data_IF_705123503422
#
_entry.id   IF_705123503422
#
_cell.length_a   1.000
_cell.length_b   1.000
_cell.length_c   1.000
_cell.angle_alpha   90.00
_cell.angle_beta   90.00
_cell.angle_gamma   90.00
#
_symmetry.space_group_name_H-M   'P 1'
#
loop_
_entity.id
_entity.type
_entity.pdbx_description
1 polymer ?
#
# COMPACT_ATOMS: atom_id res chain seq x y z
N UNK A 1 27.87 16.56 -27.14
CA UNK A 1 27.63 16.11 -26.29
C UNK A 1 26.12 15.94 -25.54
N UNK A 2 25.73 14.79 -26.27
CA UNK A 2 24.40 14.38 -25.82
C UNK A 2 24.04 13.74 -24.19
N UNK A 3 22.90 14.27 -23.66
CA UNK A 3 22.78 14.45 -22.33
C UNK A 3 22.76 12.10 -22.21
N UNK A 4 23.23 11.98 -21.11
CA UNK A 4 22.57 10.69 -20.23
C UNK A 4 21.73 10.97 -19.84
N UNK A 5 20.43 10.77 -20.51
CA UNK A 5 19.11 10.61 -19.57
C UNK A 5 19.29 9.10 -18.54
N UNK A 6 19.56 9.39 -17.14
CA UNK A 6 19.77 8.13 -16.85
C UNK A 6 17.93 7.79 -16.65
N UNK A 7 18.09 6.10 -17.18
CA UNK A 7 17.10 5.67 -17.37
C UNK A 7 16.34 5.53 -15.91
N UNK A 8 16.69 5.51 -14.31
CA UNK A 8 16.30 5.40 -13.26
C UNK A 8 15.05 6.37 -12.54
N UNK A 9 14.77 7.38 -13.64
CA UNK A 9 14.08 8.95 -12.99
C UNK A 9 12.89 8.45 -13.10
N UNK A 10 12.86 7.86 -14.36
CA UNK A 10 11.28 7.59 -15.28
C UNK A 10 10.43 6.15 -14.33
N UNK A 11 11.08 5.69 -13.81
CA UNK A 11 10.30 4.35 -13.14
C UNK A 11 9.94 4.78 -11.42
N UNK A 12 10.34 6.20 -10.63
CA UNK A 12 10.03 6.38 -10.03
C UNK A 12 8.49 7.34 -9.52
N UNK A 13 8.28 7.69 -10.53
CA UNK A 13 7.28 8.62 -10.81
C UNK A 13 5.82 8.49 -10.44
N UNK A 14 5.81 6.53 -10.33
CA UNK A 14 4.48 5.84 -10.27
C UNK A 14 4.10 5.61 -9.02
N UNK A 15 5.41 5.84 -7.90
CA UNK A 15 5.20 5.38 -6.87
C UNK A 15 4.78 6.62 -5.84
N UNK A 16 3.80 5.76 -4.65
CA UNK A 16 3.20 6.78 -4.35
C UNK A 16 2.93 6.61 -2.88
N UNK A 17 2.76 7.26 -1.90
CA UNK A 17 3.29 6.93 -0.67
C UNK A 17 1.64 7.58 0.38
N UNK A 18 1.47 6.14 1.33
CA UNK A 18 0.09 6.47 1.73
C UNK A 18 -0.03 5.45 3.44
N UNK A 19 -0.35 6.51 3.92
CA UNK A 19 -0.46 5.96 4.94
C UNK A 19 -1.47 5.42 5.87
N UNK A 20 -1.15 4.39 6.35
CA UNK A 20 -1.96 3.08 7.01
C UNK A 20 -1.84 2.92 8.72
N UNK A 21 -3.14 2.46 8.87
CA UNK A 21 -3.14 2.37 10.59
C UNK A 21 -3.11 1.21 11.19
N UNK A 22 -2.18 0.59 11.35
CA UNK A 22 -2.25 -0.73 11.74
C UNK A 22 -2.29 -0.98 13.43
N UNK A 23 -3.51 -1.76 13.98
CA UNK A 23 -3.35 -1.42 15.43
C UNK A 23 -3.55 -0.39 16.56
N UNK A 24 -3.74 0.74 16.12
CA UNK A 24 -3.88 1.80 16.80
C UNK A 24 -2.77 2.71 16.22
N UNK A 25 -1.76 2.32 15.43
CA UNK A 25 -0.04 2.84 15.39
C UNK A 25 -0.15 3.03 13.23
N UNK A 26 0.06 4.58 13.25
CA UNK A 26 -0.17 5.29 11.60
C UNK A 26 1.20 5.18 11.24
N UNK A 27 1.59 3.75 9.88
CA UNK A 27 2.83 3.24 9.17
C UNK A 27 2.36 4.51 7.97
N UNK A 28 3.83 4.11 7.47
CA UNK A 28 3.67 5.32 6.01
C UNK A 28 4.40 3.95 5.29
N UNK A 29 3.96 3.73 3.46
CA UNK A 29 4.43 2.67 3.17
C UNK A 29 4.77 3.37 1.68
N UNK A 30 6.08 3.92 1.16
CA UNK A 30 6.36 4.48 0.30
C UNK A 30 6.68 3.61 -1.33
N UNK A 31 6.51 3.71 -2.29
CA UNK A 31 7.15 2.53 -3.13
C UNK A 31 5.30 2.03 -3.65
N UNK A 32 4.40 2.66 -3.75
CA UNK A 32 2.85 1.49 -3.76
C UNK A 32 2.89 2.34 -5.30
N UNK A 33 2.67 1.29 -6.09
CA UNK A 33 2.29 1.33 -7.46
C UNK A 33 0.81 0.94 -7.73
N UNK A 34 0.40 1.16 -9.14
CA UNK A 34 -0.87 0.54 -9.52
C UNK A 34 -1.40 -0.82 -9.64
N UNK A 35 0.04 -1.66 -9.37
CA UNK A 35 0.27 -3.06 -9.68
C UNK A 35 0.16 -3.46 -8.05
N UNK A 36 0.05 -2.65 -6.75
CA UNK A 36 0.23 -2.87 -5.60
C UNK A 36 -1.01 -2.84 -5.19
N UNK A 37 -1.08 -4.30 -4.48
CA UNK A 37 -2.66 -5.06 -3.96
C UNK A 37 -2.67 -4.67 -2.49
N UNK A 38 -4.09 -4.87 -1.74
CA UNK A 38 -3.89 -4.89 -0.25
C UNK A 38 -3.34 -6.22 -0.14
N UNK A 39 -2.76 -7.02 -0.66
CA UNK A 39 -2.31 -8.33 -0.42
C UNK A 39 -0.56 -7.84 -0.18
N UNK A 40 0.11 -7.24 -0.74
CA UNK A 40 1.06 -6.72 -1.05
C UNK A 40 1.32 -5.37 -0.39
N UNK A 41 0.83 -4.60 0.51
CA UNK A 41 0.41 -3.50 1.67
C UNK A 41 0.86 -4.61 3.08
N UNK A 42 -0.30 -5.28 3.20
CA UNK A 42 -0.07 -6.62 4.26
C UNK A 42 1.05 -6.83 4.62
N UNK A 43 1.57 -7.99 3.17
CA UNK A 43 2.90 -8.15 2.97
C UNK A 43 3.80 -7.21 3.77
N UNK A 44 4.12 -6.05 2.93
CA UNK A 44 5.38 -5.17 3.51
C UNK A 44 5.04 -4.45 5.41
N UNK A 45 3.56 -4.32 5.64
CA UNK A 45 3.33 -3.84 7.23
C UNK A 45 3.75 -5.39 7.39
N UNK A 46 3.52 -6.50 7.36
CA UNK A 46 3.84 -7.83 8.02
C UNK A 46 5.74 -8.20 8.42
N UNK A 47 6.15 -7.58 7.11
CA UNK A 47 7.90 -7.34 7.11
C UNK A 47 7.97 -6.74 7.94
N UNK A 48 7.69 -5.64 7.56
CA UNK A 48 8.66 -3.94 8.89
C UNK A 48 7.64 -4.39 10.58
N UNK A 49 6.85 -5.28 11.00
CA UNK A 49 6.69 -5.41 12.09
C UNK A 49 7.02 -6.90 12.35
N UNK A 50 7.88 -7.02 13.15
CA UNK A 50 9.24 -8.46 13.54
C UNK A 50 8.27 -9.25 14.12
N UNK A 51 7.07 -8.79 14.81
CA UNK A 51 6.34 -9.88 15.51
C UNK A 51 5.41 -10.61 14.92
N UNK A 52 4.95 -10.36 13.67
CA UNK A 52 4.27 -11.38 12.18
C UNK A 52 4.95 -11.76 11.53
N UNK A 53 6.31 -11.27 11.27
CA UNK A 53 7.29 -11.85 10.15
C UNK A 53 7.37 -13.52 9.77
N UNK A 54 7.16 -14.40 11.21
CA UNK A 54 7.33 -15.91 10.37
C UNK A 54 5.58 -16.08 10.18
N UNK A 55 4.81 -15.53 10.58
CA UNK A 55 3.54 -15.99 9.85
C UNK A 55 2.91 -15.67 8.49
N UNK A 56 2.99 -16.61 7.46
CA UNK A 56 1.84 -16.58 6.17
C UNK A 56 0.83 -16.77 6.38
N UNK A 57 0.25 -17.18 7.52
CA UNK A 57 -1.37 -18.05 8.29
C UNK A 57 -1.96 -16.15 8.97
N UNK A 58 -1.21 -15.27 9.51
CA UNK A 58 -1.62 -13.98 9.48
C UNK A 58 -2.57 -13.20 8.13
N UNK A 59 -1.54 -13.25 7.33
CA UNK A 59 -2.26 -12.66 6.15
C UNK A 59 -3.74 -12.97 5.36
N UNK A 60 -3.95 -14.28 6.12
CA UNK A 60 -5.48 -14.58 5.98
C UNK A 60 -6.33 -14.42 7.17
N UNK A 61 -5.94 -13.90 8.28
CA UNK A 61 -6.72 -13.33 9.15
C UNK A 61 -6.84 -12.07 9.35
N UNK A 62 -5.85 -11.07 8.52
CA UNK A 62 -5.63 -9.45 8.59
C UNK A 62 -6.54 -9.31 7.25
N UNK A 63 -7.66 -8.18 7.22
CA UNK A 63 -8.23 -7.18 6.42
C UNK A 63 -7.84 -6.22 6.49
N UNK A 64 -7.36 -5.49 5.33
CA UNK A 64 -7.49 -3.99 5.23
C UNK A 64 -8.64 -3.13 5.12
N UNK A 65 -8.89 -1.92 5.51
CA UNK A 65 -10.09 -1.55 5.46
C UNK A 65 -9.58 -0.28 5.29
N UNK A 66 -10.64 0.20 3.80
CA UNK A 66 -10.56 1.46 3.76
C UNK A 66 -11.50 2.07 4.86
N UNK A 67 -11.24 3.58 4.94
CA UNK A 67 -12.54 4.33 6.00
C UNK A 67 -12.18 5.62 5.15
N UNK A 68 -13.43 6.01 4.91
CA UNK A 68 -13.76 7.24 4.12
C UNK A 68 -14.81 7.58 4.75
N UNK A 69 -15.31 8.79 5.63
CA UNK A 69 -16.35 9.56 5.98
C UNK A 69 -17.43 8.63 6.62
N UNK A 70 -16.56 8.04 7.65
CA UNK A 70 -17.09 7.25 8.21
C UNK A 70 -17.86 6.11 7.52
N UNK A 71 -17.85 5.57 6.41
CA UNK A 71 -17.93 3.87 5.99
C UNK A 71 -16.39 3.36 5.88
N UNK A 72 -16.68 2.12 6.47
CA UNK A 72 -15.65 1.22 6.39
C UNK A 72 -15.82 0.04 5.63
N UNK A 73 -14.82 0.13 4.72
CA UNK A 73 -15.28 -1.25 3.76
C UNK A 73 -14.06 -2.28 3.82
N UNK A 74 -14.28 -3.47 4.04
CA UNK A 74 -13.02 -4.34 4.00
C UNK A 74 -12.62 -4.32 2.89
N UNK A 75 -11.58 -4.12 1.93
CA UNK A 75 -10.84 -4.45 0.90
C UNK A 75 -10.15 -5.64 0.62
N UNK A 76 -10.64 -6.20 -0.25
CA UNK A 76 -10.32 -7.58 -0.99
C UNK A 76 -8.49 -7.31 -1.14
N UNK A 77 -7.99 -8.46 -0.86
CA UNK A 77 -6.63 -9.18 -1.26
C UNK A 77 -6.16 -8.81 -2.58
N UNK A 78 -6.91 -9.03 -3.42
CA UNK A 78 -7.15 -8.84 -4.58
C UNK A 78 -7.15 -6.79 -5.40
N UNK A 79 -7.87 -6.76 -4.35
CA UNK A 79 -7.94 -5.25 -4.63
C UNK A 79 -6.65 -4.22 -4.76
N UNK A 80 -6.18 -3.49 -5.55
CA UNK A 80 -5.31 -2.48 -6.11
C UNK A 80 -5.76 -1.39 -4.95
N UNK A 81 -4.48 -0.72 -4.56
CA UNK A 81 -5.06 0.23 -3.15
C UNK A 81 -4.98 1.22 -3.73
N UNK A 82 -3.50 1.56 -5.03
CA UNK A 82 -3.49 3.13 -5.87
C UNK A 82 -4.92 3.07 -6.21
N UNK A 83 -6.05 2.06 -6.59
CA UNK A 83 -7.12 2.78 -7.27
C UNK A 83 -8.24 3.10 -6.45
N UNK A 84 -8.19 2.50 -5.35
CA UNK A 84 -9.01 3.08 -3.85
C UNK A 84 -8.61 4.88 -3.44
N UNK A 85 -7.18 4.83 -3.54
CA UNK A 85 -6.33 5.77 -2.66
C UNK A 85 -7.29 6.97 -3.93
N UNK A 86 -6.92 7.09 -5.40
CA UNK A 86 -7.10 7.84 -6.35
C UNK A 86 -8.28 8.27 -6.36
N UNK A 87 -9.18 7.15 -6.18
CA UNK A 87 -10.44 7.35 -5.99
C UNK A 87 -11.11 8.38 -4.81
N UNK A 88 -10.16 8.02 -3.80
CA UNK A 88 -10.46 9.68 -2.63
C UNK A 88 -10.23 11.02 -2.77
N UNK A 89 -9.23 10.86 -4.26
CA UNK A 89 -8.76 12.28 -3.92
C UNK A 89 -9.37 13.04 -5.52
N UNK A 90 -10.43 12.55 -6.33
CA UNK A 90 -11.67 13.01 -7.27
C UNK A 90 -12.23 13.30 -5.96
N UNK A 91 -12.73 14.64 -5.52
CA UNK A 91 -13.38 14.86 -4.93
C UNK A 91 -12.80 16.77 -4.61
#
# INVERSE_FOLDING_TARGET
MPNGLDPSEEEEKDAVEISFWVGGHQKWISGIRSITTCGDILKALLKSDSKYSHHTDVLAKFVLVERWRKVEKPLRSDSKILKIYQAWGEE
#
